data_IF_795966793970
#
_entry.id   IF_795966793970
#
_cell.length_a   1.000
_cell.length_b   1.000
_cell.length_c   1.000
_cell.angle_alpha   90.00
_cell.angle_beta   90.00
_cell.angle_gamma   90.00
#
_symmetry.space_group_name_H-M   'P 1'
#
loop_
_entity.id
_entity.type
_entity.pdbx_description
1 polymer ?
#
# COMPACT_ATOMS: atom_id res chain seq x y z
N UNK A 1 -6.83 0.64 22.86
CA UNK A 1 -5.74 1.27 22.38
C UNK A 1 -5.20 0.19 21.35
N UNK A 2 -5.14 0.08 20.51
CA UNK A 2 -4.38 -0.87 19.63
C UNK A 2 -4.04 -0.62 18.07
N UNK A 3 -2.45 -0.88 17.94
CA UNK A 3 -1.94 -0.85 16.54
C UNK A 3 -2.04 0.42 15.54
N UNK A 4 -1.59 1.29 15.67
CA UNK A 4 -0.85 1.65 15.08
C UNK A 4 0.65 1.65 14.87
N UNK A 5 1.12 0.25 15.59
CA UNK A 5 2.21 0.05 15.23
C UNK A 5 2.32 -0.87 14.38
N UNK A 6 1.50 -1.59 14.19
CA UNK A 6 1.21 -2.90 12.93
C UNK A 6 0.79 -2.32 11.55
N UNK A 7 0.41 -1.05 11.23
CA UNK A 7 0.27 -0.91 10.43
C UNK A 7 1.45 0.28 9.19
N UNK A 8 2.39 -0.02 8.12
CA UNK A 8 2.75 0.40 7.41
C UNK A 8 2.61 1.84 7.49
N UNK A 9 3.86 2.49 7.24
CA UNK A 9 3.09 4.00 6.93
C UNK A 9 2.37 4.54 5.92
N UNK A 10 2.83 3.58 4.63
CA UNK A 10 1.51 3.52 3.63
C UNK A 10 0.14 3.10 2.91
N UNK A 11 0.46 2.02 4.56
CA UNK A 11 -1.14 1.39 4.99
C UNK A 11 -2.29 2.34 5.56
N UNK A 12 -1.46 3.61 5.90
CA UNK A 12 -2.10 4.31 6.98
C UNK A 12 -3.75 5.29 5.94
N UNK A 13 -4.66 5.05 6.97
CA UNK A 13 -5.52 6.41 6.35
C UNK A 13 -5.09 7.54 6.72
N UNK A 14 -5.29 8.79 5.26
CA UNK A 14 -4.48 9.80 5.38
C UNK A 14 -5.87 11.00 5.79
N UNK A 15 -5.29 12.18 6.03
CA UNK A 15 -6.14 13.01 6.92
C UNK A 15 -7.64 13.32 5.47
N UNK A 16 -8.68 13.75 6.06
CA UNK A 16 -9.67 13.62 4.88
C UNK A 16 -9.70 12.80 3.71
N UNK A 17 -9.44 11.34 4.08
CA UNK A 17 -9.58 10.13 3.38
C UNK A 17 -11.12 9.83 3.90
N UNK A 18 -11.53 9.06 3.13
CA UNK A 18 -12.96 7.86 3.42
C UNK A 18 -12.39 6.88 3.48
N UNK A 19 -13.40 5.77 4.46
CA UNK A 19 -12.73 4.80 4.69
C UNK A 19 -12.56 3.86 3.25
N UNK A 20 -13.77 4.01 2.41
CA UNK A 20 -13.91 3.84 1.17
C UNK A 20 -12.66 4.04 -0.01
N UNK A 21 -12.16 5.56 0.12
CA UNK A 21 -10.97 5.89 -0.26
C UNK A 21 -9.87 4.85 -0.28
N UNK A 22 -9.75 5.21 1.11
CA UNK A 22 -8.54 3.78 1.55
C UNK A 22 -8.18 2.81 1.06
N UNK A 23 -9.81 2.07 2.02
CA UNK A 23 -9.74 0.56 1.40
C UNK A 23 -9.42 0.61 -0.40
N UNK A 24 -9.92 1.16 -1.02
CA UNK A 24 -9.54 1.36 -2.24
C UNK A 24 -7.89 1.70 -3.22
N UNK A 25 -7.47 2.29 -2.32
CA UNK A 25 -5.90 2.49 -1.97
C UNK A 25 -5.32 1.92 -2.02
N UNK A 26 -5.89 0.96 -0.49
CA UNK A 26 -4.69 0.03 -0.60
C UNK A 26 -5.36 -1.66 -1.23
N UNK A 27 -6.29 -1.65 -2.11
CA UNK A 27 -6.46 -2.76 -2.77
C UNK A 27 -5.69 -2.71 -4.15
N UNK A 28 -4.88 -1.22 -4.62
CA UNK A 28 -3.86 -0.97 -5.32
C UNK A 28 -2.43 -0.51 -4.93
N UNK A 29 -2.06 -0.98 -3.75
CA UNK A 29 -1.03 -0.81 -2.96
C UNK A 29 -0.35 -1.89 -2.58
N UNK A 30 0.53 -2.28 -2.79
CA UNK A 30 1.66 -3.90 -2.40
C UNK A 30 1.84 -3.19 -0.76
N UNK A 31 1.23 -4.37 -0.29
CA UNK A 31 1.56 -4.55 1.47
C UNK A 31 2.71 -4.83 2.06
N UNK A 32 3.64 -5.08 0.94
CA UNK A 32 4.88 -5.07 1.81
C UNK A 32 5.51 -3.85 1.52
N UNK A 33 5.67 -3.23 0.13
CA UNK A 33 6.57 -1.90 -0.34
C UNK A 33 5.80 -0.86 -0.53
N UNK A 34 4.32 -0.86 -0.17
CA UNK A 34 3.53 0.84 -0.66
C UNK A 34 3.62 1.16 -2.20
N UNK A 35 3.95 0.45 -3.30
CA UNK A 35 4.02 0.45 -4.20
C UNK A 35 2.67 0.73 -4.97
N UNK A 36 2.52 1.58 -5.87
CA UNK A 36 1.02 1.74 -5.97
C UNK A 36 0.93 1.07 -7.66
N UNK A 37 0.04 0.12 -8.32
CA UNK A 37 -0.27 -0.39 -9.07
C UNK A 37 -1.77 -0.47 -9.69
N UNK A 38 -1.90 -0.04 -10.35
CA UNK A 38 -3.82 0.55 -10.87
C UNK A 38 -4.00 -1.49 -11.36
N UNK A 39 -3.74 -1.89 -12.11
CA UNK A 39 -3.86 -2.93 -12.31
C UNK A 39 -3.39 -4.73 -11.07
N UNK A 40 -4.40 -5.14 -10.70
CA UNK A 40 -4.10 -5.92 -9.98
C UNK A 40 -3.31 -6.85 -10.27
N UNK A 41 -3.85 -7.89 -11.61
CA UNK A 41 -3.05 -8.48 -11.66
C UNK A 41 -1.38 -8.49 -11.41
N UNK A 42 -0.95 -7.06 -11.71
CA UNK A 42 0.78 -6.54 -11.77
C UNK A 42 1.02 -6.22 -10.51
N UNK A 43 0.09 -6.02 -9.46
CA UNK A 43 -0.18 -6.34 -8.26
C UNK A 43 0.19 -7.35 -7.66
N UNK A 44 -0.59 -8.67 -7.86
CA UNK A 44 -0.45 -9.32 -7.58
C UNK A 44 1.02 -10.66 -7.53
N UNK A 45 1.58 -10.36 -9.05
CA UNK A 45 2.60 -10.53 -9.50
C UNK A 45 3.88 -9.84 -8.30
N UNK A 46 3.31 -8.95 -8.39
CA UNK A 46 5.01 -8.17 -7.79
C UNK A 46 4.46 -8.48 -6.53
N UNK A 47 3.57 -8.36 -5.73
CA UNK A 47 3.31 -9.31 -4.10
C UNK A 47 3.83 -10.48 -3.85
N UNK A 48 3.95 -11.42 -5.22
CA UNK A 48 4.59 -12.76 -4.80
C UNK A 48 6.22 -13.14 -4.83
N UNK A 49 6.64 -11.69 -5.55
CA UNK A 49 8.13 -11.73 -5.14
C UNK A 49 8.93 -10.32 -4.30
N UNK A 50 7.99 -9.50 -4.09
CA UNK A 50 8.45 -8.81 -3.36
C UNK A 50 8.85 -8.64 -2.15
N UNK A 51 9.77 -8.66 -1.69
CA UNK A 51 10.61 -8.70 -0.59
C UNK A 51 10.31 -7.38 0.76
N UNK A 52 9.91 -6.58 0.01
CA UNK A 52 9.28 -5.24 0.93
C UNK A 52 10.40 -3.88 0.75
N UNK A 53 11.32 -4.49 0.38
CA UNK A 53 11.92 -3.25 0.03
C UNK A 53 11.32 -1.88 -0.84
N UNK A 54 11.49 -0.64 -0.08
CA UNK A 54 10.75 0.12 -0.89
C UNK A 54 11.68 0.56 -2.20
N UNK A 55 10.84 0.32 -3.36
CA UNK A 55 10.78 0.28 -4.47
C UNK A 55 11.41 2.44 -4.65
N UNK A 56 12.90 2.29 -5.37
CA UNK A 56 13.76 3.05 -5.52
C UNK A 56 13.26 4.21 -6.85
N UNK A 57 11.95 5.13 -6.89
CA UNK A 57 11.75 5.67 -7.74
C UNK A 57 10.44 6.44 -7.08
N UNK A 58 9.29 6.27 -6.99
CA UNK A 58 8.23 6.70 -6.75
C UNK A 58 8.19 7.66 -5.46
N UNK A 59 8.86 8.61 -5.51
CA UNK A 59 8.60 10.07 -4.76
C UNK A 59 7.09 9.92 -5.60
N UNK A 60 6.08 10.58 -4.60
CA UNK A 60 4.92 11.24 -4.50
C UNK A 60 5.09 12.70 -5.63
#
# INVERSE_FOLDING_TARGET
MSNEATFKPHMRQRPGESVEQWRDRLAHSCYRCGWYEPHTAVLDTHEQTCDGAPQKGQRS
#
